data_IF_985686137841
#
_entry.id   IF_985686137841
#
_cell.length_a   1.000
_cell.length_b   1.000
_cell.length_c   1.000
_cell.angle_alpha   90.00
_cell.angle_beta   90.00
_cell.angle_gamma   90.00
#
_symmetry.space_group_name_H-M   'P 1'
#
loop_
_entity.id
_entity.type
_entity.pdbx_description
1 polymer ?
#
# COMPACT_ATOMS: atom_id res chain seq x y z
N UNK A 1 -8.81 2.21 -24.43
CA UNK A 1 -7.69 1.21 -23.67
C UNK A 1 -7.08 0.64 -24.65
N UNK A 2 -8.11 -0.85 -25.08
CA UNK A 2 -7.94 -1.77 -26.01
C UNK A 2 -6.38 -1.29 -27.20
N UNK A 3 -7.22 -0.47 -28.05
CA UNK A 3 -6.09 0.30 -29.01
C UNK A 3 -4.91 1.17 -28.32
N UNK A 4 -4.91 2.01 -26.89
CA UNK A 4 -3.99 2.69 -26.75
C UNK A 4 -2.65 1.84 -25.76
N UNK A 5 -3.24 0.99 -26.01
CA UNK A 5 -1.92 -0.29 -25.48
C UNK A 5 -2.03 -1.37 -26.49
N UNK A 6 -1.87 -1.05 -27.44
CA UNK A 6 -1.95 -2.27 -28.91
C UNK A 6 -2.62 -3.57 -28.70
N UNK A 7 -3.71 -3.53 -27.55
CA UNK A 7 -4.08 -4.90 -27.72
C UNK A 7 -5.01 -5.65 -28.62
N UNK A 8 -5.31 -4.55 -29.19
CA UNK A 8 -6.51 -4.70 -30.48
C UNK A 8 -5.90 -3.63 -31.33
N UNK A 9 -5.46 -3.89 -32.58
CA UNK A 9 -4.69 -3.46 -33.39
C UNK A 9 -5.91 -3.17 -34.86
N UNK A 10 -6.47 -3.84 -35.19
CA UNK A 10 -7.35 -4.15 -36.12
C UNK A 10 -8.97 -4.42 -35.88
N UNK A 11 -9.68 -3.98 -36.40
CA UNK A 11 -11.34 -3.30 -36.22
C UNK A 11 -11.69 -5.09 -36.17
N UNK A 12 -11.44 -5.93 -37.20
CA UNK A 12 -11.57 -7.59 -37.22
C UNK A 12 -11.19 -8.19 -36.00
N UNK A 13 -10.37 -8.14 -35.40
CA UNK A 13 -10.44 -8.34 -34.11
C UNK A 13 -11.27 -9.11 -33.56
N UNK A 14 -11.92 -10.87 -33.51
CA UNK A 14 -12.96 -11.42 -33.04
C UNK A 14 -12.95 -11.48 -31.62
N UNK A 15 -11.75 -11.06 -30.62
CA UNK A 15 -11.49 -10.89 -29.13
C UNK A 15 -11.34 -9.49 -28.86
N UNK A 16 -12.54 -8.73 -28.77
CA UNK A 16 -12.45 -7.29 -27.75
C UNK A 16 -11.65 -7.43 -26.45
N UNK A 17 -11.66 -6.30 -26.35
CA UNK A 17 -11.22 -6.04 -24.92
C UNK A 17 -11.89 -6.12 -23.91
N UNK A 18 -12.91 -5.56 -23.92
CA UNK A 18 -14.19 -6.16 -23.39
C UNK A 18 -14.60 -7.36 -22.55
N UNK A 19 -14.57 -8.28 -23.94
CA UNK A 19 -14.55 -9.83 -23.51
C UNK A 19 -13.15 -10.58 -23.29
N UNK A 20 -12.00 -9.40 -22.69
CA UNK A 20 -10.53 -10.34 -22.36
C UNK A 20 -10.77 -9.62 -20.94
N UNK A 21 -11.21 -8.31 -20.89
CA UNK A 21 -11.53 -7.78 -18.83
C UNK A 21 -12.50 -8.96 -18.59
N UNK A 22 -13.62 -9.27 -19.07
CA UNK A 22 -15.01 -9.81 -18.69
C UNK A 22 -14.34 -11.70 -18.30
N UNK A 23 -13.15 -12.10 -19.31
CA UNK A 23 -12.86 -13.52 -18.68
C UNK A 23 -12.01 -13.10 -18.29
N UNK A 24 -10.86 -12.20 -18.00
CA UNK A 24 -10.30 -12.36 -16.41
C UNK A 24 -11.00 -11.64 -14.98
N UNK A 25 -12.23 -11.18 -15.20
CA UNK A 25 -12.82 -10.76 -13.79
C UNK A 25 -14.14 -11.80 -13.06
N UNK A 26 -14.70 -11.97 -14.20
CA UNK A 26 -15.83 -12.69 -14.00
C UNK A 26 -16.13 -13.93 -14.03
N UNK A 27 -14.94 -14.60 -14.94
CA UNK A 27 -15.47 -15.99 -15.69
C UNK A 27 -14.00 -16.81 -14.87
N UNK A 28 -13.79 -16.79 -13.73
CA UNK A 28 -12.46 -17.14 -12.96
C UNK A 28 -13.22 -17.58 -11.60
N UNK A 29 -13.62 -19.15 -12.46
CA UNK A 29 -14.04 -20.06 -10.78
C UNK A 29 -12.78 -20.35 -10.04
N UNK A 30 -13.13 -19.57 -8.62
CA UNK A 30 -12.16 -19.72 -7.82
C UNK A 30 -11.90 -21.62 -7.20
N UNK A 31 -10.63 -22.07 -7.11
CA UNK A 31 -10.29 -23.17 -6.77
C UNK A 31 -10.16 -24.14 -7.37
N UNK A 32 -9.91 -24.06 -9.15
CA UNK A 32 -9.68 -25.33 -9.86
C UNK A 32 -9.10 -24.01 -11.04
N UNK A 33 -7.71 -24.65 -11.79
CA UNK A 33 -7.30 -24.38 -13.00
C UNK A 33 -8.29 -24.23 -13.77
N UNK A 34 -8.90 -23.08 -14.43
CA UNK A 34 -9.60 -22.81 -15.46
C UNK A 34 -8.69 -23.06 -16.65
N UNK A 35 -8.99 -23.93 -17.46
CA UNK A 35 -7.88 -24.31 -18.62
C UNK A 35 -8.01 -23.24 -19.45
N UNK A 36 -7.06 -23.33 -20.34
CA UNK A 36 -7.11 -22.20 -21.58
C UNK A 36 -8.25 -22.91 -22.46
N UNK A 37 -9.04 -24.43 -22.52
CA UNK A 37 -9.78 -24.30 -23.17
C UNK A 37 -11.35 -23.82 -22.62
N UNK A 38 -11.71 -24.06 -21.42
CA UNK A 38 -12.69 -23.81 -20.77
C UNK A 38 -12.92 -22.16 -21.20
N UNK A 39 -11.84 -21.39 -20.64
CA UNK A 39 -11.75 -19.95 -21.20
C UNK A 39 -12.37 -19.50 -22.48
N UNK A 40 -12.23 -20.48 -23.72
CA UNK A 40 -12.21 -20.46 -25.18
C UNK A 40 -13.39 -21.08 -25.64
N UNK A 41 -14.25 -22.24 -24.57
CA UNK A 41 -15.63 -22.63 -24.51
C UNK A 41 -16.81 -21.73 -24.40
N UNK A 42 -16.11 -20.72 -22.78
CA UNK A 42 -17.15 -19.36 -22.65
C UNK A 42 -16.94 -18.25 -23.25
N UNK A 43 -15.80 -18.72 -23.56
CA UNK A 43 -16.16 -16.67 -24.74
C UNK A 43 -16.82 -17.83 -25.83
N UNK A 44 -16.73 -18.99 -26.47
CA UNK A 44 -18.09 -19.09 -27.20
C UNK A 44 -19.24 -19.42 -26.71
N UNK A 45 -19.65 -19.53 -25.76
CA UNK A 45 -20.81 -19.91 -24.91
C UNK A 45 -21.53 -18.03 -24.64
N UNK A 46 -20.78 -17.15 -23.68
CA UNK A 46 -21.27 -15.79 -23.79
C UNK A 46 -20.94 -14.84 -24.93
N UNK A 47 -20.32 -15.01 -25.54
CA UNK A 47 -20.45 -14.47 -26.95
C UNK A 47 -19.97 -14.44 -28.45
N UNK A 48 -20.42 -16.08 -28.43
CA UNK A 48 -20.42 -16.28 -29.83
C UNK A 48 -19.51 -15.87 -30.88
N UNK A 49 -17.70 -16.36 -29.46
CA UNK A 49 -16.69 -16.24 -30.43
C UNK A 49 -16.15 -17.43 -30.39
N UNK A 50 -15.75 -18.44 -31.51
CA UNK A 50 -14.89 -19.33 -31.86
C UNK A 50 -13.13 -19.10 -31.63
N UNK A 51 -12.64 -19.47 -30.39
CA UNK A 51 -11.15 -19.10 -30.42
C UNK A 51 -10.61 -20.73 -30.56
N UNK A 52 -9.09 -20.86 -30.89
CA UNK A 52 -8.24 -21.82 -30.76
C UNK A 52 -7.88 -21.43 -29.12
N UNK A 53 -7.46 -22.56 -28.41
CA UNK A 53 -6.63 -22.53 -26.86
C UNK A 53 -5.06 -21.56 -27.65
N UNK A 54 -5.00 -21.73 -28.64
CA UNK A 54 -3.59 -21.24 -28.89
C UNK A 54 -3.64 -19.73 -29.27
N UNK A 55 -4.73 -19.79 -29.74
CA UNK A 55 -5.06 -17.62 -30.63
C UNK A 55 -5.50 -17.18 -29.41
N UNK A 56 -5.75 -17.80 -28.02
CA UNK A 56 -6.56 -17.59 -26.84
C UNK A 56 -4.95 -16.97 -25.82
N UNK A 57 -4.12 -18.61 -25.95
CA UNK A 57 -2.92 -18.42 -25.17
C UNK A 57 -2.32 -17.07 -25.66
N UNK A 58 -2.31 -16.97 -26.94
CA UNK A 58 -0.94 -15.60 -27.31
C UNK A 58 -1.20 -14.48 -27.02
N UNK A 59 -2.83 -14.04 -26.34
CA UNK A 59 -3.35 -13.19 -26.02
C UNK A 59 -2.87 -12.84 -24.69
N UNK A 60 -2.24 -13.41 -24.11
CA UNK A 60 -1.68 -13.56 -22.69
C UNK A 60 -0.17 -13.36 -22.90
N UNK A 61 0.09 -12.15 -22.99
CA UNK A 61 1.19 -11.30 -23.55
C UNK A 61 1.49 -9.68 -22.88
N UNK A 62 2.29 -9.04 -23.11
CA UNK A 62 2.66 -7.67 -22.48
C UNK A 62 1.49 -6.55 -22.83
N UNK A 63 0.79 -7.01 -23.88
CA UNK A 63 -0.29 -6.09 -24.18
C UNK A 63 -1.31 -6.51 -23.48
N UNK A 64 -1.67 -8.05 -23.31
CA UNK A 64 -2.67 -8.00 -22.64
C UNK A 64 -2.68 -7.68 -20.97
N UNK A 65 -1.24 -7.82 -20.52
CA UNK A 65 -0.75 -7.57 -18.73
C UNK A 65 -1.73 -6.20 -19.15
N UNK A 66 -0.67 -4.81 -20.30
CA UNK A 66 -1.13 -3.95 -19.86
C UNK A 66 -2.48 -3.47 -19.84
N UNK A 67 -3.25 -3.59 -21.06
CA UNK A 67 -4.51 -3.81 -21.01
C UNK A 67 -5.54 -4.29 -19.25
N UNK A 68 -4.98 -4.82 -19.00
CA UNK A 68 -5.27 -5.61 -17.28
C UNK A 68 -5.48 -4.72 -16.48
N UNK A 69 -4.23 -4.22 -16.68
CA UNK A 69 -3.15 -2.80 -15.71
C UNK A 69 -4.12 -1.97 -15.58
N UNK A 70 -4.15 -1.00 -16.69
CA UNK A 70 -5.32 -0.21 -17.43
C UNK A 70 -6.76 -0.20 -17.05
N UNK A 71 -7.22 -1.09 -17.21
CA UNK A 71 -8.64 -1.57 -16.59
C UNK A 71 -8.25 -1.52 -14.99
N UNK A 72 -7.71 -1.76 -14.28
CA UNK A 72 -7.65 -2.11 -12.80
C UNK A 72 -7.55 -0.42 -12.57
N UNK A 73 -6.10 0.01 -12.68
CA UNK A 73 -6.18 1.63 -12.36
C UNK A 73 -7.52 2.40 -12.79
N UNK A 74 -8.10 2.24 -14.13
CA UNK A 74 -9.96 2.76 -14.05
C UNK A 74 -10.70 2.93 -13.21
N UNK A 75 -10.66 1.11 -12.61
CA UNK A 75 -11.54 0.62 -11.82
C UNK A 75 -11.29 1.16 -10.14
N UNK A 76 -10.21 1.39 -9.61
CA UNK A 76 -9.69 1.94 -8.61
C UNK A 76 -10.12 3.48 -8.70
N UNK A 77 -9.52 3.87 -9.72
CA UNK A 77 -9.85 5.54 -9.52
C UNK A 77 -11.25 5.85 -9.11
N UNK A 78 -12.17 5.03 -9.97
CA UNK A 78 -13.45 5.16 -9.89
C UNK A 78 -14.50 4.67 -8.22
N UNK A 79 -13.84 3.40 -7.87
CA UNK A 79 -13.93 2.71 -6.66
C UNK A 79 -14.01 3.36 -5.63
N UNK A 80 -12.87 4.05 -5.79
CA UNK A 80 -11.87 4.70 -4.53
C UNK A 80 -12.80 6.41 -4.74
N UNK A 81 -12.60 7.02 -5.49
CA UNK A 81 -13.00 7.96 -5.86
C UNK A 81 -14.31 8.28 -5.46
N UNK A 82 -15.10 7.25 -5.55
CA UNK A 82 -16.92 7.09 -4.63
C UNK A 82 -16.75 7.42 -3.15
N UNK A 83 -15.77 6.47 -2.80
CA UNK A 83 -15.72 6.62 -1.09
C UNK A 83 -14.95 8.30 -0.18
N UNK A 84 -13.69 9.00 -1.51
CA UNK A 84 -12.98 9.64 -0.69
C UNK A 84 -13.68 11.04 -0.72
N UNK A 85 -15.09 11.26 -1.06
CA UNK A 85 -15.73 12.62 -0.70
C UNK A 85 -15.83 12.61 0.04
N UNK A 86 -16.08 12.31 0.99
CA UNK A 86 -16.77 12.54 2.50
C UNK A 86 -15.26 13.00 3.87
N UNK A 87 -13.90 12.57 3.14
CA UNK A 87 -13.18 12.91 4.31
C UNK A 87 -11.79 13.87 3.29
N UNK A 88 -12.08 14.68 2.53
CA UNK A 88 -10.87 15.32 2.28
C UNK A 88 -10.66 16.28 3.21
N UNK A 89 -9.41 16.26 3.43
CA UNK A 89 -8.78 17.36 3.93
C UNK A 89 -8.69 18.75 3.69
N UNK A 90 -8.72 20.22 4.03
CA UNK A 90 -8.89 21.62 3.93
C UNK A 90 -8.56 22.14 2.75
N UNK A 91 -8.23 21.23 1.69
CA UNK A 91 -7.40 21.84 0.57
C UNK A 91 -5.98 22.61 0.52
N UNK A 92 -5.63 21.92 1.87
CA UNK A 92 -4.02 22.57 2.00
C UNK A 92 -3.25 22.14 1.59
N UNK A 93 -3.56 20.78 0.72
CA UNK A 93 -2.10 19.75 -0.12
C UNK A 93 -2.98 19.51 -1.15
N UNK A 94 -1.78 19.67 -2.41
CA UNK A 94 -2.65 19.74 -4.01
C UNK A 94 -2.75 17.69 -4.06
N UNK A 95 -2.07 17.23 -3.06
CA UNK A 95 -2.17 15.71 -3.44
C UNK A 95 -1.86 15.16 -1.88
N UNK A 96 -2.38 14.05 -1.45
CA UNK A 96 -2.11 13.02 -0.59
C UNK A 96 -1.98 11.80 -1.11
N UNK A 97 -0.74 11.79 -0.97
CA UNK A 97 0.65 10.30 -1.14
C UNK A 97 0.23 9.44 -0.47
N UNK A 98 -0.57 8.39 -0.35
CA UNK A 98 -0.18 7.37 0.43
C UNK A 98 0.86 5.94 -0.12
N UNK A 99 2.04 5.93 0.08
CA UNK A 99 2.77 4.82 -0.30
C UNK A 99 2.98 3.54 0.21
N UNK A 100 2.52 2.28 0.42
CA UNK A 100 2.86 1.13 1.20
C UNK A 100 3.06 0.12 0.02
N UNK A 101 3.73 -1.70 0.30
CA UNK A 101 3.63 -1.85 -0.05
C UNK A 101 3.00 -3.51 0.59
N UNK A 102 2.75 -4.33 -0.09
CA UNK A 102 2.15 -5.97 0.44
C UNK A 102 2.60 -7.17 -0.52
N UNK A 103 3.19 -8.16 0.73
CA UNK A 103 3.49 -9.12 -0.17
C UNK A 103 2.57 -10.79 -0.49
N UNK A 104 2.66 -11.62 -1.30
CA UNK A 104 1.91 -12.96 -1.35
C UNK A 104 3.12 -13.71 -1.86
N UNK A 105 2.99 -14.87 -0.82
CA UNK A 105 3.43 -16.03 -1.89
C UNK A 105 3.12 -16.55 -2.91
N UNK A 106 3.71 -17.18 -3.95
CA UNK A 106 3.18 -17.62 -5.26
C UNK A 106 3.37 -19.18 -4.91
N UNK A 107 2.90 -19.82 -6.09
CA UNK A 107 3.10 -20.97 -6.57
C UNK A 107 5.14 -20.88 -6.99
N UNK A 108 5.86 -22.20 -6.66
CA UNK A 108 7.30 -22.19 -6.98
C UNK A 108 7.90 -22.13 -8.07
N UNK A 109 6.59 -22.54 -8.99
CA UNK A 109 7.23 -22.36 -10.44
C UNK A 109 7.06 -20.63 -11.11
N UNK A 110 6.85 -19.94 -10.18
CA UNK A 110 6.92 -18.29 -10.42
C UNK A 110 8.19 -18.05 -10.02
N UNK A 111 9.16 -18.56 -9.31
CA UNK A 111 10.18 -18.34 -8.86
C UNK A 111 11.48 -17.54 -9.85
N UNK A 112 11.37 -17.95 -11.44
CA UNK A 112 12.01 -17.34 -12.62
C UNK A 112 11.48 -15.72 -12.39
N UNK A 113 10.52 -15.73 -12.14
CA UNK A 113 9.65 -13.79 -12.40
C UNK A 113 9.73 -13.40 -11.02
N UNK A 114 9.40 -13.79 -9.68
CA UNK A 114 8.77 -13.77 -8.67
C UNK A 114 10.00 -13.87 -7.44
N UNK A 115 10.57 -13.30 -7.27
CA UNK A 115 12.17 -14.11 -6.23
C UNK A 115 11.54 -13.91 -4.49
N UNK A 116 11.48 -14.71 -3.78
CA UNK A 116 11.72 -14.55 -2.47
C UNK A 116 12.98 -14.88 -1.32
N UNK A 117 12.86 -14.00 -0.01
CA UNK A 117 14.22 -14.96 0.20
C UNK A 117 14.43 -15.83 0.61
N UNK A 118 15.86 -16.64 0.90
CA UNK A 118 16.30 -17.76 1.36
C UNK A 118 15.09 -18.14 2.36
N UNK A 119 14.86 -18.96 2.77
CA UNK A 119 14.46 -19.00 3.83
C UNK A 119 12.94 -19.83 4.09
N UNK A 120 12.05 -19.58 3.08
CA UNK A 120 10.69 -20.04 2.66
C UNK A 120 10.84 -21.48 1.64
N UNK A 121 10.36 -22.99 1.98
CA UNK A 121 10.34 -23.74 1.09
C UNK A 121 9.92 -23.91 0.26
N UNK A 122 9.37 -22.54 -0.87
CA UNK A 122 8.13 -22.46 -1.93
C UNK A 122 9.26 -21.33 -3.36
N UNK A 123 10.02 -20.26 -2.08
CA UNK A 123 10.94 -19.81 -3.44
C UNK A 123 10.64 -18.59 -4.26
N UNK A 124 9.09 -18.50 -4.23
CA UNK A 124 8.35 -17.23 -4.96
C UNK A 124 7.49 -16.67 -4.39
N UNK A 125 8.20 -15.53 -4.20
CA UNK A 125 7.32 -14.15 -3.34
C UNK A 125 7.30 -12.83 -4.53
N UNK A 126 5.58 -12.96 -4.66
CA UNK A 126 5.17 -11.14 -5.14
C UNK A 126 5.51 -10.21 -4.42
N UNK A 127 5.75 -8.90 -4.61
CA UNK A 127 5.43 -7.89 -3.80
C UNK A 127 4.85 -6.65 -4.50
N UNK A 128 3.58 -6.24 -4.34
CA UNK A 128 2.78 -5.02 -5.25
C UNK A 128 3.07 -3.40 -4.28
N UNK A 129 4.40 -2.99 -4.73
CA UNK A 129 3.87 -1.66 -4.10
C UNK A 129 3.25 -0.68 -4.90
N UNK A 130 2.57 0.26 -3.97
CA UNK A 130 1.32 1.14 -4.23
C UNK A 130 1.36 2.06 -3.97
N UNK A 131 1.44 3.24 -4.72
CA UNK A 131 1.78 4.62 -4.31
C UNK A 131 -0.11 5.38 -5.09
N UNK A 132 -0.62 5.92 -4.34
CA UNK A 132 -1.97 6.80 -4.83
C UNK A 132 -2.03 8.22 -4.13
N UNK A 133 -2.63 8.82 -4.75
CA UNK A 133 -2.93 10.28 -4.31
C UNK A 133 -4.73 9.81 -3.90
N UNK A 134 -4.59 9.96 -2.21
CA UNK A 134 -5.87 9.79 -1.91
C UNK A 134 -7.12 10.91 -2.32
N UNK A 135 -6.44 12.10 -2.45
CA UNK A 135 -7.91 13.16 -2.67
C UNK A 135 -8.56 12.40 -4.31
N UNK A 136 -7.55 12.68 -5.06
CA UNK A 136 -8.51 11.73 -6.58
C UNK A 136 -8.64 10.22 -6.60
N UNK A 137 -7.98 9.78 -5.84
CA UNK A 137 -7.81 8.15 -6.33
C UNK A 137 -7.04 7.89 -7.09
N UNK A 138 -6.60 8.47 -8.23
CA UNK A 138 -5.43 7.88 -8.69
C UNK A 138 -3.96 7.44 -8.69
N UNK A 139 -3.98 6.36 -9.33
CA UNK A 139 -2.97 5.22 -8.97
C UNK A 139 -1.60 6.31 -9.32
N UNK A 140 -0.28 6.89 -8.58
CA UNK A 140 0.78 7.37 -9.05
C UNK A 140 1.62 6.49 -9.50
N UNK A 141 1.78 5.53 -8.84
CA UNK A 141 2.65 4.28 -9.11
C UNK A 141 2.44 2.60 -8.80
N UNK A 142 2.04 1.54 -9.39
CA UNK A 142 1.84 0.22 -9.42
C UNK A 142 2.80 -0.61 -9.80
N UNK A 143 3.77 -1.33 -9.13
CA UNK A 143 4.91 -2.25 -9.44
C UNK A 143 4.40 -3.46 -8.78
N UNK A 144 4.32 -4.79 -9.95
CA UNK A 144 5.17 -5.68 -9.05
C UNK A 144 6.73 -6.24 -9.17
N UNK A 145 6.79 -6.32 -7.94
CA UNK A 145 8.47 -6.67 -7.36
C UNK A 145 8.17 -7.65 -7.07
N UNK A 146 9.64 -8.45 -6.38
CA UNK A 146 10.31 -9.83 -6.12
C UNK A 146 10.66 -9.46 -4.40
N UNK A 147 9.58 -10.17 -3.75
CA UNK A 147 9.25 -9.98 -2.71
C UNK A 147 10.49 -9.72 -1.64
N UNK A 148 12.23 -10.26 -2.00
CA UNK A 148 13.34 -9.91 -1.80
C UNK A 148 13.71 -8.71 -1.52
N UNK A 149 13.16 -7.90 -2.34
CA UNK A 149 13.61 -6.31 -2.37
C UNK A 149 13.37 -5.78 -1.33
N UNK A 150 14.22 -5.32 -1.33
CA UNK A 150 14.17 -3.77 0.23
C UNK A 150 13.37 -2.83 -0.25
N UNK A 151 12.32 -2.22 0.29
CA UNK A 151 11.56 -0.86 -0.04
C UNK A 151 12.06 0.55 0.09
N UNK A 152 12.96 0.71 0.91
CA UNK A 152 13.86 1.86 0.72
C UNK A 152 14.70 1.77 0.01
N UNK A 153 15.50 0.62 -0.50
CA UNK A 153 16.63 0.82 -1.61
C UNK A 153 15.84 0.77 -2.61
N UNK A 154 14.72 0.20 -3.17
CA UNK A 154 14.02 0.18 -4.65
C UNK A 154 13.10 1.55 -4.86
N UNK A 155 12.75 2.08 -3.85
CA UNK A 155 12.79 3.43 -4.02
C UNK A 155 13.80 4.61 -4.14
N UNK A 156 15.03 4.14 -3.33
CA UNK A 156 16.53 4.86 -4.13
C UNK A 156 16.68 5.15 -5.52
N UNK A 157 16.54 3.55 -6.13
CA UNK A 157 16.64 3.16 -7.50
C UNK A 157 15.47 4.00 -8.61
N UNK A 158 14.32 4.03 -8.56
CA UNK A 158 13.25 4.55 -9.01
C UNK A 158 12.78 5.75 -8.49
N UNK A 159 13.48 6.20 -7.97
CA UNK A 159 12.83 7.76 -7.21
C UNK A 159 11.82 8.25 -6.44
N UNK A 160 11.47 8.97 -5.88
CA UNK A 160 10.28 10.00 -5.82
C UNK A 160 9.57 10.48 -6.31
N UNK A 161 8.37 9.93 -7.22
CA UNK A 161 7.24 11.45 -7.80
C UNK A 161 6.89 12.08 -6.53
N UNK A 162 7.67 13.85 -6.60
CA UNK A 162 7.40 14.35 -5.67
C UNK A 162 6.34 15.49 -6.56
N UNK A 163 5.74 16.01 -6.51
CA UNK A 163 5.32 17.64 -6.85
C UNK A 163 5.32 18.67 -5.56
N UNK A 164 5.44 19.36 -5.67
CA UNK A 164 5.25 21.04 -4.91
C UNK A 164 3.80 20.99 -4.32
N UNK A 165 4.24 21.12 -3.18
CA UNK A 165 2.74 21.01 -2.12
C UNK A 165 2.32 19.45 -2.25
N UNK A 166 2.86 18.22 -2.19
CA UNK A 166 2.25 17.33 -1.93
C UNK A 166 2.37 17.01 -0.88
N UNK A 167 1.63 16.14 -0.16
CA UNK A 167 1.60 15.57 1.64
C UNK A 167 1.82 13.94 1.32
N UNK A 168 3.32 13.47 1.36
CA UNK A 168 3.45 12.00 1.02
C UNK A 168 3.21 11.66 2.94
N UNK A 169 2.95 10.24 3.29
CA UNK A 169 2.56 9.54 4.29
C UNK A 169 3.78 8.58 4.13
N UNK A 170 4.02 8.34 4.93
CA UNK A 170 5.12 7.20 4.77
C UNK A 170 5.40 6.69 6.21
N UNK A 171 5.11 5.47 6.15
CA UNK A 171 6.09 3.99 7.14
C UNK A 171 7.64 4.17 7.65
N UNK A 172 7.71 3.79 8.47
CA UNK A 172 9.43 3.66 8.80
C UNK A 172 10.13 2.72 8.31
N UNK A 173 9.68 1.85 7.13
CA UNK A 173 9.78 0.96 5.94
C UNK A 173 10.52 1.63 4.80
N UNK A 174 9.90 3.04 4.68
CA UNK A 174 10.65 4.30 3.76
C UNK A 174 11.89 5.13 4.13
N UNK A 175 11.53 5.01 5.19
CA UNK A 175 12.61 5.93 6.44
C UNK A 175 14.04 6.35 5.78
N UNK A 176 14.12 7.29 5.21
CA UNK A 176 15.61 7.38 4.84
C UNK A 176 15.81 9.51 5.02
N UNK A 177 16.69 9.45 5.75
CA UNK A 177 16.78 11.37 5.52
C UNK A 177 17.10 12.09 4.32
N UNK A 178 17.94 11.56 3.30
CA UNK A 178 17.95 11.52 2.27
C UNK A 178 16.59 12.06 1.08
N UNK A 179 15.66 10.65 1.21
CA UNK A 179 14.04 10.90 0.58
C UNK A 179 13.38 11.96 1.39
N UNK A 180 13.60 12.66 2.70
CA UNK A 180 12.82 13.19 3.17
C UNK A 180 13.42 14.52 3.56
N UNK A 181 14.97 14.81 2.83
CA UNK A 181 15.11 16.25 2.51
C UNK A 181 14.85 15.73 1.12
N UNK A 182 15.00 15.51 0.19
CA UNK A 182 14.08 15.45 -1.42
C UNK A 182 12.74 15.89 -1.74
N UNK A 183 12.21 15.37 -0.40
CA UNK A 183 10.55 15.95 -0.60
C UNK A 183 10.50 17.72 -0.07
N UNK A 184 11.08 17.84 0.78
CA UNK A 184 11.58 18.75 1.19
C UNK A 184 11.95 20.05 0.13
N UNK A 185 12.76 19.58 -0.53
CA UNK A 185 13.26 20.21 -1.63
C UNK A 185 12.72 20.50 -2.61
N UNK A 186 11.89 19.77 -2.82
CA UNK A 186 10.75 19.92 -3.79
C UNK A 186 9.46 20.77 -3.46
N UNK A 187 9.80 21.54 -2.20
CA UNK A 187 8.42 22.27 -2.07
C UNK A 187 7.29 21.53 -1.72
N UNK A 188 7.59 20.23 -1.27
CA UNK A 188 6.51 19.49 -0.96
C UNK A 188 6.71 18.70 0.24
N UNK A 189 5.69 18.06 1.52
CA UNK A 189 5.42 18.06 2.57
C UNK A 189 5.34 16.21 2.99
N UNK A 190 5.55 15.47 3.96
CA UNK A 190 5.84 14.48 4.45
C UNK A 190 5.25 14.55 5.94
N UNK A 191 4.71 12.78 6.63
CA UNK A 191 4.64 12.43 7.83
C UNK A 191 5.17 11.60 7.94
N UNK A 192 6.15 10.95 8.63
CA UNK A 192 6.99 9.90 8.79
C UNK A 192 6.95 10.07 10.18
N UNK A 193 6.49 8.16 10.75
CA UNK A 193 6.96 7.97 11.77
C UNK A 193 8.78 8.57 12.55
N UNK A 194 9.09 9.14 13.62
CA UNK A 194 10.40 8.91 13.83
C UNK A 194 10.74 7.49 14.31
N UNK A 195 11.80 7.57 13.32
CA UNK A 195 12.89 6.12 13.58
C UNK A 195 13.78 6.60 14.87
N UNK A 196 13.63 5.66 15.92
CA UNK A 196 14.71 5.46 16.56
C UNK A 196 15.94 5.19 17.01
N UNK A 197 16.86 6.61 16.81
CA UNK A 197 18.51 6.45 16.55
C UNK A 197 18.61 7.82 15.79
N UNK A 198 17.90 8.09 15.14
CA UNK A 198 17.73 9.16 14.39
C UNK A 198 18.11 10.55 15.30
N UNK A 199 19.18 11.32 15.17
CA UNK A 199 19.64 12.37 15.76
C UNK A 199 18.80 14.00 15.35
N UNK A 200 17.97 14.16 16.53
CA UNK A 200 18.20 15.35 16.37
C UNK A 200 18.12 16.31 17.38
N UNK A 201 18.27 17.83 16.89
CA UNK A 201 18.98 18.75 17.55
C UNK A 201 17.84 19.75 17.78
N UNK A 202 18.12 20.66 18.72
CA UNK A 202 17.71 22.32 19.00
C UNK A 202 18.81 23.53 18.48
N UNK A 203 18.44 24.56 18.38
CA UNK A 203 19.34 25.77 18.31
C UNK A 203 19.55 26.67 19.65
N UNK A 204 20.93 26.53 20.12
CA UNK A 204 20.68 28.05 20.96
C UNK A 204 20.19 29.11 20.74
N UNK A 205 20.41 30.01 21.76
CA UNK A 205 20.36 31.48 21.65
C UNK A 205 21.76 32.10 20.68
N UNK A 206 22.74 31.09 19.98
CA UNK A 206 23.81 31.91 19.43
C UNK A 206 23.76 31.05 17.84
N UNK A 207 22.24 30.11 18.13
CA UNK A 207 22.31 28.96 16.81
C UNK A 207 22.89 28.11 16.43
N UNK A 208 23.75 27.80 17.47
CA UNK A 208 24.63 26.51 17.01
C UNK A 208 23.52 25.32 17.77
N UNK A 209 23.66 23.79 16.71
CA UNK A 209 22.97 22.78 17.18
C UNK A 209 23.51 22.35 18.37
N UNK A 210 22.47 22.05 19.58
CA UNK A 210 22.61 21.43 20.23
C UNK A 210 21.94 19.87 20.51
N UNK A 211 21.78 19.05 21.28
CA UNK A 211 21.24 17.14 20.64
C UNK A 211 20.05 17.36 21.48
N UNK A 212 19.23 17.19 21.14
CA UNK A 212 17.73 17.12 21.70
C UNK A 212 17.92 16.40 22.99
N UNK A 213 17.39 16.97 24.22
CA UNK A 213 17.36 16.49 25.62
C UNK A 213 15.87 15.46 25.70
N UNK A 214 16.15 14.02 25.35
CA UNK A 214 14.91 13.95 25.28
C UNK A 214 13.71 13.60 26.91
N UNK A 215 14.37 13.87 27.89
CA UNK A 215 14.62 13.68 29.65
C UNK A 215 13.60 15.06 29.44
N UNK A 216 13.99 16.24 28.92
CA UNK A 216 13.28 17.77 28.98
C UNK A 216 11.65 17.15 27.99
N UNK A 217 12.11 16.99 27.19
CA UNK A 217 11.06 16.89 26.45
C UNK A 217 9.91 15.46 26.82
N UNK A 218 10.38 14.60 27.12
CA UNK A 218 9.30 13.58 28.61
C UNK A 218 8.34 14.31 29.48
N UNK A 219 9.47 15.37 30.37
CA UNK A 219 8.54 16.45 31.37
C UNK A 219 7.70 17.42 30.71
N UNK A 220 7.88 17.94 29.42
CA UNK A 220 7.57 19.06 28.73
C UNK A 220 5.90 18.34 28.14
N UNK A 221 6.27 17.23 27.72
CA UNK A 221 4.81 16.44 27.52
C UNK A 221 3.79 16.07 28.54
N UNK A 222 2.93 17.53 28.55
CA UNK A 222 1.66 17.61 29.93
C UNK A 222 0.31 16.88 28.81
N UNK A 223 0.06 16.84 27.36
CA UNK A 223 -1.30 16.83 27.28
C UNK A 223 -1.12 15.72 26.43
N UNK A 224 -2.14 15.91 25.45
CA UNK A 224 -1.94 14.36 24.45
C UNK A 224 -1.59 14.32 23.61
N UNK A 225 -1.16 15.49 23.40
CA UNK A 225 -0.31 15.80 21.99
C UNK A 225 0.65 17.13 22.02
N UNK A 226 2.38 16.75 21.83
CA UNK A 226 3.12 17.80 22.56
C UNK A 226 3.64 18.14 21.11
N UNK A 227 4.08 19.04 20.88
CA UNK A 227 5.41 19.27 19.88
C UNK A 227 6.54 20.44 19.98
N UNK A 228 7.48 19.80 18.84
CA UNK A 228 8.65 20.78 18.86
C UNK A 228 9.27 20.70 17.83
N UNK A 229 10.04 21.82 17.59
CA UNK A 229 10.71 22.49 15.74
C UNK A 229 11.78 21.48 16.60
N UNK A 230 12.68 20.68 15.32
CA UNK A 230 13.82 20.31 15.39
C UNK A 230 14.34 19.98 14.22
N UNK A 231 15.94 20.29 14.26
CA UNK A 231 17.03 19.86 13.57
C UNK A 231 16.97 18.24 13.26
N UNK A 232 16.84 17.27 12.16
CA UNK A 232 16.83 16.02 11.76
C UNK A 232 18.18 16.06 10.78
N UNK A 233 19.15 14.63 11.08
CA UNK A 233 19.99 14.44 10.35
C UNK A 233 21.31 14.74 11.22
N UNK A 234 22.72 14.12 10.31
CA UNK A 234 23.68 14.05 10.70
C UNK A 234 24.61 15.04 9.35
N UNK A 235 25.48 15.82 10.15
CA UNK A 235 26.51 16.40 9.50
C UNK A 235 25.80 17.81 9.58
N UNK A 236 26.26 18.95 8.31
CA UNK A 236 26.49 20.23 8.26
C UNK A 236 24.50 20.59 7.56
N UNK A 237 24.41 20.04 7.24
CA UNK A 237 22.63 20.18 6.23
C UNK A 237 21.79 19.48 7.18
N UNK A 238 21.60 19.66 8.29
CA UNK A 238 20.26 19.21 9.10
C UNK A 238 19.20 19.88 8.18
N UNK A 239 17.93 18.86 8.22
CA UNK A 239 15.93 19.02 8.29
C UNK A 239 15.44 19.17 9.29
N UNK A 240 15.34 20.72 8.94
CA UNK A 240 14.18 21.49 9.81
C UNK A 240 12.71 20.48 9.83
N UNK A 241 12.35 20.23 10.99
CA UNK A 241 10.95 19.16 11.15
C UNK A 241 10.27 19.94 12.77
N UNK A 242 9.30 19.44 13.02
CA UNK A 242 8.26 19.40 13.62
C UNK A 242 7.68 18.05 14.12
N UNK A 243 8.72 17.59 15.63
CA UNK A 243 8.18 16.89 16.12
C UNK A 243 7.66 16.64 17.29
N UNK A 244 6.56 16.15 17.06
CA UNK A 244 5.35 15.78 17.15
C UNK A 244 5.38 14.22 18.08
N UNK A 245 4.85 14.45 19.45
CA UNK A 245 4.37 13.31 20.45
C UNK A 245 3.12 13.25 21.05
N UNK A 246 2.60 11.96 20.49
CA UNK A 246 1.75 11.72 21.28
C UNK A 246 1.01 10.85 22.70
N UNK A 247 0.65 10.64 23.49
CA UNK A 247 0.55 9.92 24.49
C UNK A 247 -0.72 9.15 24.32
N UNK A 248 -0.13 7.32 24.27
CA UNK A 248 -0.82 6.20 24.24
C UNK A 248 -1.25 5.78 25.44
N UNK A 249 -2.82 5.40 25.67
CA UNK A 249 -3.80 5.18 26.80
C UNK A 249 -2.41 3.69 27.37
N UNK A 250 -2.71 3.37 28.74
CA UNK A 250 -1.63 2.50 29.18
C UNK A 250 -2.13 1.14 29.30
N UNK A 251 -3.08 0.89 28.01
CA UNK A 251 -3.38 -0.19 27.86
C UNK A 251 -2.41 -0.62 26.32
N UNK A 252 -2.34 0.47 25.41
CA UNK A 252 -1.68 0.05 24.44
C UNK A 252 0.15 0.18 24.62
N UNK A 253 0.43 0.34 25.47
CA UNK A 253 1.69 0.87 26.22
C UNK A 253 2.24 -0.55 26.36
N UNK A 254 1.07 -1.36 27.63
CA UNK A 254 1.67 -2.17 28.14
C UNK A 254 1.35 -3.77 26.83
N UNK A 255 0.83 -3.63 26.13
CA UNK A 255 1.01 -4.47 24.48
C UNK A 255 2.02 -4.16 23.88
N UNK A 256 2.50 -3.13 23.50
CA UNK A 256 3.89 -2.68 23.19
C UNK A 256 5.40 -3.24 23.90
N UNK A 257 5.11 -3.25 25.46
CA UNK A 257 6.23 -3.65 25.94
C UNK A 257 6.06 -5.11 26.44
N UNK A 258 5.29 -5.76 26.59
CA UNK A 258 4.62 -7.23 26.11
C UNK A 258 5.85 -7.93 24.80
N UNK A 259 5.52 -6.97 23.40
CA UNK A 259 5.71 -7.74 22.44
C UNK A 259 7.36 -7.31 22.11
N UNK A 260 8.12 -6.32 23.12
CA UNK A 260 9.55 -6.06 23.30
C UNK A 260 9.62 -7.25 23.80
N UNK A 261 9.53 -7.45 25.11
CA UNK A 261 10.19 -8.60 26.00
C UNK A 261 9.75 -10.25 25.39
N UNK A 262 8.71 -10.28 24.49
CA UNK A 262 8.65 -11.42 23.94
C UNK A 262 9.63 -11.79 22.68
N UNK A 263 10.23 -10.24 22.21
CA UNK A 263 11.29 -10.13 20.86
C UNK A 263 12.56 -10.28 21.71
N UNK A 264 12.79 -9.52 22.90
CA UNK A 264 14.02 -10.24 23.57
C UNK A 264 13.84 -11.16 24.29
N UNK A 265 12.82 -12.30 24.18
CA UNK A 265 12.63 -13.72 24.71
C UNK A 265 13.22 -14.64 23.40
N UNK A 266 12.53 -14.26 22.52
CA UNK A 266 12.88 -15.20 21.32
C UNK A 266 13.79 -15.25 20.40
N UNK A 267 14.72 -14.28 20.96
CA UNK A 267 16.43 -14.15 19.73
C UNK A 267 16.68 -15.70 19.98
N UNK A 268 16.99 -15.44 17.94
CA UNK A 268 17.95 -16.69 18.01
C UNK A 268 19.47 -16.81 18.65
N UNK A 269 19.37 -18.26 19.43
CA UNK A 269 20.55 -18.37 19.63
C UNK A 269 22.20 -17.78 19.01
N UNK A 270 22.13 -18.17 17.55
CA UNK A 270 23.11 -17.75 17.39
C UNK A 270 23.55 -16.07 16.51
N UNK A 271 22.40 -15.04 17.03
CA UNK A 271 23.03 -13.69 17.56
C UNK A 271 22.78 -13.13 18.81
N UNK A 272 23.85 -12.20 18.75
CA UNK A 272 24.43 -11.70 19.93
C UNK A 272 23.24 -11.13 20.78
N UNK A 273 22.49 -11.72 22.17
CA UNK A 273 21.55 -11.39 22.91
C UNK A 273 21.83 -9.42 22.76
N UNK A 274 20.11 -9.09 22.70
CA UNK A 274 19.90 -7.78 22.73
C UNK A 274 19.21 -7.55 23.89
N UNK A 275 19.18 -6.54 24.57
CA UNK A 275 17.67 -6.54 25.43
C UNK A 275 17.32 -4.67 25.37
N UNK A 276 15.75 -4.49 24.94
CA UNK A 276 15.52 -3.56 24.51
C UNK A 276 15.63 -2.32 25.53
N UNK A 277 16.85 -1.43 25.19
CA UNK A 277 17.03 -0.27 26.08
C UNK A 277 15.77 0.57 26.31
N UNK A 278 16.41 1.19 28.08
CA UNK A 278 15.31 1.97 28.73
C UNK A 278 14.39 3.40 28.19
N UNK A 279 15.13 3.54 26.94
CA UNK A 279 14.96 4.96 26.33
C UNK A 279 13.91 4.44 25.44
N UNK A 280 13.99 3.44 24.23
CA UNK A 280 13.01 2.90 23.57
C UNK A 280 11.88 2.08 24.41
N UNK A 281 11.92 1.95 25.50
CA UNK A 281 10.48 1.47 26.72
C UNK A 281 9.85 2.61 26.57
N UNK A 282 10.75 3.45 26.86
CA UNK A 282 9.78 5.71 27.38
C UNK A 282 9.34 5.71 26.06
N UNK A 283 9.84 5.77 24.83
CA UNK A 283 9.45 5.98 23.46
C UNK A 283 8.23 5.31 23.32
N UNK A 284 8.20 4.15 23.81
CA UNK A 284 6.61 2.83 23.88
C UNK A 284 5.43 3.45 23.84
N UNK A 285 5.41 4.37 24.65
CA UNK A 285 4.38 5.65 25.51
C UNK A 285 3.66 6.35 24.54
N UNK A 286 4.53 6.61 23.41
CA UNK A 286 4.28 7.99 22.64
C UNK A 286 3.60 7.11 21.09
N UNK A 287 3.05 7.65 20.61
CA UNK A 287 3.21 7.80 18.73
C UNK A 287 3.72 9.09 18.56
N UNK A 288 5.31 8.85 17.66
CA UNK A 288 5.94 10.15 17.50
C UNK A 288 6.21 9.98 16.00
N UNK A 289 5.90 11.28 15.75
CA UNK A 289 6.06 12.00 14.02
C UNK A 289 6.52 12.85 14.02
N UNK A 290 7.37 12.84 12.69
CA UNK A 290 8.15 14.21 12.11
C UNK A 290 7.52 14.46 10.95
N UNK A 291 7.42 15.89 10.84
CA UNK A 291 6.87 16.31 9.53
C UNK A 291 7.47 17.56 8.93
N UNK A 292 7.81 18.35 8.24
CA UNK A 292 7.94 19.69 7.50
C UNK A 292 6.97 20.45 7.44
N UNK A 293 5.68 20.07 7.55
CA UNK A 293 4.64 21.13 7.47
C UNK A 293 4.76 22.16 8.61
N UNK A 294 4.05 23.53 8.05
CA UNK A 294 4.12 24.51 8.55
C UNK A 294 2.90 23.99 9.64
N UNK A 295 2.92 25.03 10.97
CA UNK A 295 1.53 25.35 11.83
C UNK A 295 0.50 25.83 10.83
N UNK A 296 0.56 26.43 10.58
CA UNK A 296 -0.46 26.78 9.38
C UNK A 296 -1.17 26.15 8.25
N UNK A 297 -0.32 24.57 7.93
CA UNK A 297 -0.92 24.11 7.26
C UNK A 297 -1.02 22.39 7.75
N UNK A 298 -0.65 22.73 8.77
CA UNK A 298 -1.00 21.20 9.89
C UNK A 298 -1.10 21.46 10.98
N UNK A 299 -1.70 21.80 11.64
CA UNK A 299 -2.14 21.93 13.52
C UNK A 299 -1.63 20.76 14.02
N UNK A 300 -0.98 21.09 15.03
CA UNK A 300 -0.52 19.33 15.91
C UNK A 300 -1.55 18.96 16.52
N UNK A 301 -3.06 18.81 16.74
CA UNK A 301 -3.65 17.80 17.09
C UNK A 301 -4.29 17.15 15.30
N UNK A 302 -3.69 17.59 14.31
CA UNK A 302 -4.57 16.90 12.96
C UNK A 302 -3.14 16.01 12.44
N UNK A 303 -1.69 16.30 13.15
CA UNK A 303 -0.72 15.10 12.56
C UNK A 303 -1.14 13.75 12.65
N UNK A 304 -1.35 13.48 13.79
CA UNK A 304 -1.90 11.90 13.85
C UNK A 304 -3.28 11.51 12.93
N UNK A 305 -3.84 12.38 12.99
CA UNK A 305 -5.53 12.11 12.32
C UNK A 305 -4.78 12.11 10.69
N UNK A 306 -4.08 12.86 10.09
CA UNK A 306 -3.51 13.13 8.92
C UNK A 306 -2.82 11.40 8.55
N UNK A 307 -1.96 10.90 9.97
CA UNK A 307 -1.06 9.69 9.28
C UNK A 307 -1.96 8.82 9.95
N UNK A 308 -3.15 8.65 10.06
CA UNK A 308 -3.81 7.52 10.40
C UNK A 308 -4.66 7.02 8.96
N UNK A 309 -4.74 8.35 8.11
CA UNK A 309 -5.43 8.13 6.45
C UNK A 309 -4.22 6.94 5.80
N UNK A 310 -3.26 6.93 6.44
CA UNK A 310 -2.30 6.13 5.64
C UNK A 310 -2.77 4.10 5.93
N UNK A 311 -4.04 4.24 7.12
CA UNK A 311 -4.87 3.12 7.32
C UNK A 311 -5.47 2.27 5.89
N UNK A 312 -6.31 3.82 5.12
CA UNK A 312 -7.16 3.54 3.74
C UNK A 312 -5.65 2.16 2.91
N UNK A 313 -4.64 2.39 2.69
CA UNK A 313 -3.97 1.41 1.74
C UNK A 313 -3.54 0.04 2.91
N UNK A 314 -3.48 0.18 3.89
CA UNK A 314 -3.37 -0.88 4.90
C UNK A 314 -4.67 -1.72 4.92
N UNK A 315 -6.17 -1.42 5.00
CA UNK A 315 -7.10 -1.79 4.64
C UNK A 315 -7.47 -3.02 2.97
N UNK A 316 -7.01 -1.49 2.07
CA UNK A 316 -6.88 -2.35 0.86
C UNK A 316 -6.24 -3.98 0.83
N UNK A 317 -4.76 -3.41 1.07
CA UNK A 317 -3.92 -4.78 1.27
C UNK A 317 -4.64 -5.96 2.26
N UNK A 318 -5.25 -5.47 3.59
CA UNK A 318 -6.06 -6.31 3.79
C UNK A 318 -7.15 -7.26 3.10
N UNK A 319 -8.04 -6.40 2.53
CA UNK A 319 -8.94 -7.39 1.73
C UNK A 319 -8.49 -7.73 0.22
N UNK A 320 -7.47 -7.26 -0.12
CA UNK A 320 -6.59 -8.40 -0.89
C UNK A 320 -6.33 -9.36 -0.11
N UNK A 321 -5.12 -9.68 0.77
CA UNK A 321 -5.08 -10.81 0.94
C UNK A 321 -5.81 -11.65 1.53
N UNK A 322 -7.13 -11.36 2.00
CA UNK A 322 -8.14 -12.09 2.36
C UNK A 322 -8.69 -13.04 1.22
N UNK A 323 -9.05 -11.93 0.24
CA UNK A 323 -9.72 -12.70 -0.85
C UNK A 323 -8.54 -13.45 -1.95
N UNK A 324 -7.25 -12.85 -1.58
CA UNK A 324 -6.18 -14.07 -2.54
C UNK A 324 -6.01 -15.38 -1.81
N UNK A 325 -7.11 -16.16 -2.89
CA UNK A 325 -6.38 -18.22 -2.61
C UNK A 325 -4.87 -18.19 -4.03
N UNK A 326 -3.79 -16.68 -3.73
CA UNK A 326 -3.23 -16.95 -4.44
C UNK A 326 -2.05 -17.74 -4.84
N UNK A 327 -2.28 -18.67 -3.33
CA UNK A 327 -1.34 -19.90 -2.98
C UNK A 327 -1.68 -20.65 -3.77
N UNK A 328 -3.06 -21.11 -4.34
CA UNK A 328 -3.62 -22.37 -5.15
C UNK A 328 -4.07 -22.11 -6.04
N UNK A 329 -2.99 -21.54 -7.12
CA UNK A 329 -3.21 -21.24 -8.29
C UNK A 329 -2.48 -22.26 -9.15
N UNK A 330 -3.42 -22.64 -10.13
CA UNK A 330 -2.65 -23.97 -11.06
C UNK A 330 -1.46 -23.08 -12.08
N UNK A 331 -0.93 -23.61 -12.79
CA UNK A 331 0.34 -23.86 -13.81
C UNK A 331 0.39 -23.32 -14.84
N UNK A 332 0.47 -21.93 -15.22
CA UNK A 332 0.07 -20.60 -16.08
C UNK A 332 1.57 -19.95 -16.14
N UNK A 333 1.30 -19.52 -18.06
CA UNK A 333 2.28 -18.72 -18.19
C UNK A 333 2.81 -17.37 -17.20
N UNK A 334 3.62 -16.41 -17.70
CA UNK A 334 3.94 -15.55 -16.26
C UNK A 334 2.83 -14.10 -16.93
N UNK A 335 2.39 -14.11 -18.24
CA UNK A 335 1.12 -13.25 -18.71
C UNK A 335 0.50 -13.56 -18.62
N UNK A 336 -0.32 -14.69 -17.95
CA UNK A 336 -1.76 -15.07 -17.87
C UNK A 336 -1.82 -14.86 -16.69
N UNK A 337 -0.63 -15.50 -15.93
CA UNK A 337 -0.40 -15.22 -14.68
C UNK A 337 -1.14 -13.38 -13.91
N UNK A 338 -0.36 -12.69 -14.61
CA UNK A 338 -0.27 -11.29 -14.38
C UNK A 338 -1.74 -10.89 -14.56
N UNK A 339 -2.47 -11.22 -16.01
CA UNK A 339 -3.86 -10.86 -16.41
C UNK A 339 -4.95 -11.54 -15.19
N UNK A 340 -4.66 -12.60 -14.99
CA UNK A 340 -5.54 -13.38 -13.72
C UNK A 340 -5.08 -12.42 -12.37
N UNK A 341 -4.19 -11.93 -11.93
CA UNK A 341 -3.48 -11.12 -10.49
C UNK A 341 -5.08 -9.71 -11.05
N UNK A 342 -4.62 -9.08 -11.82
CA UNK A 342 -5.07 -7.87 -12.13
C UNK A 342 -6.79 -8.03 -12.48
N UNK A 343 -7.27 -9.16 -12.85
CA UNK A 343 -8.60 -9.18 -12.55
C UNK A 343 -9.09 -9.90 -11.36
N UNK A 344 -8.21 -10.32 -10.64
CA UNK A 344 -8.99 -10.48 -9.64
C UNK A 344 -8.63 -9.43 -8.73
N UNK A 345 -7.52 -8.76 -8.59
CA UNK A 345 -7.61 -7.12 -8.13
C UNK A 345 -9.27 -6.24 -8.18
N UNK A 346 -9.26 -6.32 -9.64
CA UNK A 346 -10.40 -5.54 -10.16
C UNK A 346 -11.89 -6.21 -9.58
N UNK A 347 -12.11 -7.60 -9.32
CA UNK A 347 -13.18 -8.25 -8.85
C UNK A 347 -12.99 -7.94 -7.45
N UNK A 348 -12.08 -7.71 -6.56
CA UNK A 348 -11.98 -7.73 -5.09
C UNK A 348 -12.87 -6.20 -5.14
N UNK A 349 -12.32 -5.19 -6.03
CA UNK A 349 -12.52 -3.72 -5.91
C UNK A 349 -14.10 -3.81 -5.74
N UNK A 350 -14.45 -4.46 -7.08
CA UNK A 350 -16.33 -4.23 -7.52
C UNK A 350 -16.54 -4.68 -6.54
N UNK A 351 -16.68 -5.89 -6.12
CA UNK A 351 -16.88 -6.45 -4.46
C UNK A 351 -16.77 -5.37 -3.24
N UNK A 352 -16.13 -4.78 -2.93
CA UNK A 352 -15.95 -4.29 -1.81
C UNK A 352 -16.82 -2.84 -2.21
N UNK A 353 -16.83 -2.11 -3.26
CA UNK A 353 -17.60 -1.52 -3.44
C UNK A 353 -19.25 -1.30 -3.42
N UNK A 354 -19.81 -2.53 -4.00
CA UNK A 354 -21.10 -2.85 -4.19
C UNK A 354 -21.31 -3.48 -2.85
N UNK A 355 -20.60 -3.98 -2.26
CA UNK A 355 -21.06 -4.30 -0.72
C UNK A 355 -20.87 -3.10 0.27
N UNK A 356 -20.18 -2.28 0.01
CA UNK A 356 -20.32 -0.57 0.87
C UNK A 356 -21.22 0.10 0.43
N UNK A 357 -21.84 0.41 -1.11
CA UNK A 357 -22.96 0.57 -1.10
C UNK A 357 -24.61 -0.33 -0.59
N UNK A 358 -24.30 -1.03 -0.50
CA UNK A 358 -25.62 -2.46 0.09
C UNK A 358 -25.53 -2.00 1.39
N UNK A 359 -24.79 -1.77 2.44
CA UNK A 359 -24.80 -1.48 3.36
C UNK A 359 -25.29 -0.45 3.62
N UNK A 360 -24.71 1.04 3.11
CA UNK A 360 -25.32 2.56 3.06
C UNK A 360 -26.76 2.00 2.83
N UNK A 361 -27.24 1.39 1.83
CA UNK A 361 -28.54 1.37 1.57
C UNK A 361 -29.49 0.60 2.70
N UNK A 362 -29.23 -0.34 3.40
CA UNK A 362 -29.24 -0.88 4.74
C UNK A 362 -29.57 -0.77 5.57
N UNK A 363 -27.95 0.49 6.05
CA UNK A 363 -28.37 1.14 7.10
C UNK A 363 -29.61 2.60 7.50
N UNK A 364 -29.97 2.86 6.32
CA UNK A 364 -30.95 3.26 6.46
C UNK A 364 -32.37 2.95 6.16
N UNK A 365 -32.53 1.84 6.39
CA UNK A 365 -33.61 0.22 6.17
C UNK A 365 -33.74 -0.45 7.66
N UNK A 366 -32.68 -1.23 8.12
CA UNK A 366 -32.61 -2.66 8.69
C UNK A 366 -30.87 -2.59 9.22
N UNK A 367 -31.54 -3.23 10.24
CA UNK A 367 -30.07 -3.72 11.05
C UNK A 367 -29.06 -5.23 10.51
N UNK A 368 -29.57 -5.37 8.91
CA UNK A 368 -28.46 -6.52 8.35
C UNK A 368 -27.14 -5.44 7.12
N UNK A 369 -25.86 -6.29 7.86
CA UNK A 369 -24.71 -5.91 7.18
C UNK A 369 -24.77 -7.00 6.28
N UNK A 370 -24.24 -7.05 5.30
CA UNK A 370 -23.49 -7.49 3.92
C UNK A 370 -22.35 -7.88 4.35
N UNK A 371 -21.27 -9.26 4.18
CA UNK A 371 -20.42 -9.39 4.67
C UNK A 371 -19.40 -9.41 3.41
N UNK A 372 -18.28 -9.07 3.59
CA UNK A 372 -17.09 -9.21 1.85
C UNK A 372 -17.37 -9.95 1.43
N UNK A 373 -17.11 -11.30 1.95
CA UNK A 373 -17.16 -12.68 1.99
C UNK A 373 -18.07 -12.88 1.15
N UNK A 374 -19.25 -12.78 1.44
CA UNK A 374 -20.79 -12.60 0.89
C UNK A 374 -20.99 -11.65 -0.63
N UNK A 375 -20.23 -10.86 -0.54
CA UNK A 375 -20.25 -10.23 -1.53
C UNK A 375 -19.09 -10.54 -3.01
N UNK A 376 -18.45 -11.09 -2.63
CA UNK A 376 -17.36 -11.66 -3.09
C UNK A 376 -18.08 -13.14 -4.06
N UNK A 377 -18.92 -13.61 -3.36
CA UNK A 377 -19.48 -14.84 -3.69
C UNK A 377 -20.53 -14.85 -4.67
N UNK A 378 -21.23 -13.87 -4.21
CA UNK A 378 -22.37 -13.49 -5.30
C UNK A 378 -21.79 -13.16 -6.73
N UNK A 379 -20.62 -11.96 -6.66
CA UNK A 379 -19.68 -12.03 -8.18
C UNK A 379 -19.00 -13.49 -8.90
N UNK A 380 -19.18 -14.72 -7.71
CA UNK A 380 -18.44 -15.48 -8.15
C UNK A 380 -19.44 -16.47 -8.90
N UNK A 381 -21.07 -15.90 -8.58
CA UNK A 381 -21.62 -16.95 -9.22
C UNK A 381 -22.57 -16.71 -10.43
N UNK A 382 -22.22 -15.14 -11.22
CA UNK A 382 -22.99 -14.19 -12.07
C UNK A 382 -21.95 -14.35 -13.38
#
# INVERSE_FOLDING_TARGET
MGREVKFIERSSSRLSAWMFLQLNTCLIQSGKETSLTDLADELSDRFGIQLSKQSLAERFNCYGVKLMRKCFEAVFEKVLGASTSEQKPDGVFGRVILRDATSFQLPAYLSSFYQGNAGDSTGSVLKIQTEYDLLSAKIVRLDLRNGKENDSEWLNQKGLECVANDLHLMDLGYYKHGHLAGIAGQKAYFISRYKVGTSLFTKDTAGKYQALDWEQVFVEVKADAFEKEVWMGEGKEKLFVRLHLQKMPDEILTKRLKKYQLKDANQPRSRKPYQTSEFKKKLAAYNIFITNTTKEQLKTSQIYTFYKLRWQIELLFKIWKSLFEIDEIGKMSIGRFECYLYGKLIAILISGHIQSLFNTFIEDKSDFELSQWKAYKLLKKS
#
